data_IF_859641172192
#
_entry.id   IF_859641172192
#
_cell.length_a   1.000
_cell.length_b   1.000
_cell.length_c   1.000
_cell.angle_alpha   90.00
_cell.angle_beta   90.00
_cell.angle_gamma   90.00
#
_symmetry.space_group_name_H-M   'P 1'
#
loop_
_entity.id
_entity.type
_entity.pdbx_description
1 polymer ?
#
# COMPACT_ATOMS: atom_id res chain seq x y z
N UNK A 1 -18.20 -28.35 7.21
CA UNK A 1 -17.31 -26.66 6.93
C UNK A 1 -18.54 -25.81 8.10
N UNK A 2 -18.10 -24.86 8.52
CA UNK A 2 -18.16 -24.01 9.91
C UNK A 2 -19.63 -23.30 8.31
N UNK A 3 -20.42 -22.90 8.82
CA UNK A 3 -21.73 -21.97 8.38
C UNK A 3 -20.95 -20.52 8.29
N UNK A 4 -20.96 -19.58 7.01
CA UNK A 4 -20.46 -17.67 7.07
C UNK A 4 -21.60 -16.86 8.12
N UNK A 5 -22.72 -17.29 8.60
CA UNK A 5 -23.33 -16.91 9.31
C UNK A 5 -22.63 -17.07 10.88
N UNK A 6 -22.86 -18.24 11.20
CA UNK A 6 -21.83 -18.56 12.48
C UNK A 6 -20.59 -17.56 13.20
N UNK A 7 -19.78 -17.84 12.18
CA UNK A 7 -18.63 -17.29 11.70
C UNK A 7 -18.18 -15.98 12.17
N UNK A 8 -19.37 -15.34 10.70
CA UNK A 8 -19.93 -13.49 11.20
C UNK A 8 -20.52 -13.34 12.79
N UNK A 9 -21.06 -14.10 13.34
CA UNK A 9 -21.74 -14.19 14.71
C UNK A 9 -20.87 -13.87 15.42
N UNK A 10 -19.53 -14.94 15.90
CA UNK A 10 -18.39 -15.16 16.31
C UNK A 10 -17.53 -13.53 15.83
N UNK A 11 -17.26 -13.31 14.77
CA UNK A 11 -16.47 -12.10 15.11
C UNK A 11 -17.56 -10.75 15.39
N UNK A 12 -18.70 -10.80 15.94
CA UNK A 12 -19.22 -9.88 16.19
C UNK A 12 -19.31 -9.33 17.56
N UNK A 13 -19.16 -10.39 18.58
CA UNK A 13 -18.97 -10.55 19.74
C UNK A 13 -17.81 -9.80 19.83
N UNK A 14 -16.72 -10.40 19.16
CA UNK A 14 -14.98 -9.65 19.26
C UNK A 14 -14.91 -7.66 19.31
N UNK A 15 -16.23 -7.44 18.74
CA UNK A 15 -16.49 -6.04 17.85
C UNK A 15 -15.44 -5.23 19.43
N UNK A 16 -15.98 -5.06 20.33
CA UNK A 16 -15.48 -3.97 21.23
C UNK A 16 -14.02 -4.68 21.58
N UNK A 17 -13.22 -5.68 21.71
CA UNK A 17 -12.00 -5.69 21.74
C UNK A 17 -11.46 -4.96 20.20
N UNK A 18 -11.99 -5.36 19.09
CA UNK A 18 -11.51 -4.77 18.08
C UNK A 18 -11.52 -3.87 18.29
N UNK A 19 -12.25 -2.66 18.25
CA UNK A 19 -12.78 -1.35 18.49
C UNK A 19 -11.63 -1.09 19.49
N UNK A 20 -10.94 -2.02 20.58
CA UNK A 20 -9.82 -1.02 21.83
C UNK A 20 -8.63 -1.13 20.88
N UNK A 21 -8.50 -2.52 20.37
CA UNK A 21 -6.98 -2.74 19.49
C UNK A 21 -6.37 -1.51 18.75
N UNK A 22 -7.86 -0.79 17.81
CA UNK A 22 -7.45 -0.17 16.78
C UNK A 22 -7.79 1.03 17.80
N UNK A 23 -8.61 1.36 18.23
CA UNK A 23 -8.20 3.12 19.15
C UNK A 23 -7.02 3.60 19.76
N UNK A 24 -6.55 1.97 20.65
CA UNK A 24 -5.26 2.10 21.02
C UNK A 24 -4.04 2.23 19.96
N UNK A 25 -3.90 1.67 18.97
CA UNK A 25 -3.27 2.06 17.77
C UNK A 25 -3.24 3.56 17.49
N UNK A 26 -4.10 3.73 17.05
CA UNK A 26 -4.70 5.26 16.58
C UNK A 26 -4.08 6.11 17.49
N UNK A 27 -4.32 6.18 18.82
CA UNK A 27 -3.82 7.37 19.76
C UNK A 27 -2.30 7.16 19.79
N UNK A 28 -1.27 6.07 19.53
CA UNK A 28 -0.08 6.05 19.67
C UNK A 28 0.29 6.08 17.88
N UNK A 29 0.30 6.40 16.95
CA UNK A 29 1.01 6.33 15.48
C UNK A 29 2.40 6.19 15.35
N UNK A 30 2.74 4.97 15.08
CA UNK A 30 4.20 5.25 14.80
C UNK A 30 4.19 4.77 13.36
N UNK A 31 5.49 5.76 12.41
CA UNK A 31 6.01 5.06 11.19
C UNK A 31 7.07 4.52 10.99
N UNK A 32 6.63 3.93 10.02
CA UNK A 32 7.65 3.34 8.91
C UNK A 32 7.82 1.57 9.40
N UNK A 33 9.46 1.98 10.08
CA UNK A 33 9.96 0.53 10.74
C UNK A 33 9.98 1.00 12.16
N UNK A 34 9.82 2.27 12.78
CA UNK A 34 10.07 2.48 14.32
C UNK A 34 8.51 2.36 14.87
N UNK A 35 8.16 1.09 15.55
CA UNK A 35 7.02 0.33 15.75
C UNK A 35 7.12 -0.12 17.19
N UNK A 36 7.68 0.39 17.61
CA UNK A 36 7.83 -0.24 19.20
C UNK A 36 6.47 -0.76 20.09
N UNK A 37 5.74 0.32 20.18
CA UNK A 37 4.50 -0.08 20.97
C UNK A 37 3.51 -0.70 19.86
N UNK A 38 3.13 -0.57 18.78
CA UNK A 38 2.14 -1.14 17.87
C UNK A 38 2.31 -2.49 18.13
N UNK A 39 4.32 -2.82 17.78
CA UNK A 39 4.99 -4.10 17.75
C UNK A 39 4.76 -4.94 19.39
N UNK A 40 4.64 -4.25 20.11
CA UNK A 40 4.79 -5.09 21.76
C UNK A 40 3.12 -5.17 21.42
N UNK A 41 2.09 -4.14 21.47
CA UNK A 41 0.40 -4.56 21.39
C UNK A 41 0.38 -5.49 20.58
N UNK A 42 0.45 -5.90 19.56
CA UNK A 42 0.14 -7.27 18.32
C UNK A 42 1.27 -8.29 18.91
N UNK A 43 2.08 -8.60 19.74
CA UNK A 43 2.82 -9.66 19.76
C UNK A 43 2.42 -10.03 21.29
N UNK A 44 2.12 -9.02 22.17
CA UNK A 44 1.13 -9.43 23.40
C UNK A 44 -0.37 -10.00 23.00
N UNK A 45 -1.16 -9.57 22.17
CA UNK A 45 -2.17 -10.01 21.69
C UNK A 45 -2.39 -11.24 21.46
N UNK A 46 -1.54 -11.74 20.40
CA UNK A 46 -1.18 -13.26 19.64
C UNK A 46 -0.59 -14.18 20.80
N UNK A 47 0.19 -13.46 21.40
CA UNK A 47 0.73 -14.64 22.54
C UNK A 47 -0.46 -14.81 23.57
N UNK A 48 -1.50 -13.88 24.14
CA UNK A 48 -2.69 -13.77 24.83
C UNK A 48 -3.04 -15.18 23.98
N UNK A 49 -3.60 -15.00 22.73
CA UNK A 49 -4.52 -16.08 22.19
C UNK A 49 -3.99 -17.26 22.14
N UNK A 50 -2.81 -17.50 22.65
CA UNK A 50 -1.66 -18.59 22.34
C UNK A 50 -1.03 -19.35 21.35
N UNK A 51 -0.59 -17.88 20.25
CA UNK A 51 0.33 -18.31 19.01
C UNK A 51 1.83 -17.99 19.89
N UNK A 52 2.62 -18.04 18.86
CA UNK A 52 4.34 -17.61 18.82
C UNK A 52 4.17 -16.88 17.80
N UNK A 53 4.52 -15.18 18.38
CA UNK A 53 5.16 -14.11 17.40
C UNK A 53 6.16 -14.76 16.86
N UNK A 54 6.53 -14.15 15.98
CA UNK A 54 7.92 -14.68 15.19
C UNK A 54 8.37 -13.25 14.38
N UNK A 55 9.46 -12.93 14.53
CA UNK A 55 10.15 -11.55 14.25
C UNK A 55 10.52 -11.63 12.54
N UNK A 56 10.57 -10.90 11.74
CA UNK A 56 10.60 -11.45 10.03
C UNK A 56 10.97 -9.93 9.60
N UNK A 57 12.31 -9.92 8.99
CA UNK A 57 13.01 -8.57 8.88
C UNK A 57 13.08 -7.60 10.07
N UNK A 58 12.92 -5.75 9.54
CA UNK A 58 13.27 -5.17 10.81
C UNK A 58 11.97 -5.17 11.97
N UNK A 59 10.86 -5.12 11.15
CA UNK A 59 10.10 -4.80 12.04
C UNK A 59 8.86 -5.49 11.98
N UNK A 60 8.74 -6.37 11.01
CA UNK A 60 7.37 -7.87 10.87
C UNK A 60 7.01 -8.36 11.57
N UNK A 61 5.79 -8.89 11.66
CA UNK A 61 5.45 -10.00 12.93
C UNK A 61 5.23 -11.22 12.08
N UNK A 62 5.34 -12.41 12.96
CA UNK A 62 4.56 -13.76 11.91
C UNK A 62 3.94 -14.23 12.38
N UNK A 63 2.72 -15.02 12.78
CA UNK A 63 2.32 -16.02 13.42
C UNK A 63 1.86 -17.62 12.45
N UNK A 64 1.74 -18.20 12.92
CA UNK A 64 1.04 -19.49 12.02
C UNK A 64 -0.14 -20.37 12.76
N UNK A 65 -1.18 -19.98 12.07
CA UNK A 65 -2.64 -21.34 12.51
C UNK A 65 -3.15 -21.75 11.97
N UNK A 66 -2.93 -23.62 12.12
CA UNK A 66 -2.88 -24.68 11.30
C UNK A 66 -1.85 -25.40 11.38
N UNK A 67 -1.65 -26.05 10.19
CA UNK A 67 -0.60 -26.96 10.18
C UNK A 67 -0.46 -27.69 10.90
N UNK A 68 -1.67 -28.81 11.12
CA UNK A 68 -1.52 -30.11 12.00
C UNK A 68 -2.16 -31.16 10.84
N UNK A 69 -2.58 -30.34 9.81
CA UNK A 69 -2.99 -31.30 8.30
C UNK A 69 -2.13 -30.76 7.72
N UNK A 70 -1.99 -31.72 6.29
CA UNK A 70 -1.28 -31.29 5.41
C UNK A 70 -2.19 -30.61 4.37
N UNK A 71 -1.94 -29.69 3.91
CA UNK A 71 -2.46 -28.95 3.07
C UNK A 71 -1.46 -27.78 2.12
N UNK A 72 -2.16 -26.41 1.86
CA UNK A 72 -1.43 -26.00 1.71
C UNK A 72 -1.28 -24.04 2.47
N UNK A 73 -0.51 -23.52 1.99
CA UNK A 73 -0.62 -22.28 3.07
C UNK A 73 -0.62 -21.10 2.08
N UNK A 74 -2.30 -20.38 3.04
CA UNK A 74 -2.33 -18.65 2.88
C UNK A 74 -1.60 -18.28 3.49
N UNK A 75 -1.28 -16.78 2.62
CA UNK A 75 -0.63 -15.69 3.72
C UNK A 75 -1.88 -14.83 3.48
N UNK A 76 -2.01 -14.24 5.02
CA UNK A 76 -3.20 -12.87 5.31
C UNK A 76 -2.00 -12.21 6.11
N UNK A 77 -2.57 -10.77 5.42
CA UNK A 77 -1.61 -9.42 5.33
C UNK A 77 -2.66 -8.18 6.12
N UNK A 78 -2.09 -7.80 6.98
CA UNK A 78 -2.22 -6.45 7.60
C UNK A 78 -1.24 -5.70 8.06
N UNK A 79 -1.43 -4.73 7.32
CA UNK A 79 -0.12 -3.24 7.54
C UNK A 79 0.13 -2.80 9.16
N UNK A 80 0.89 -1.94 9.63
CA UNK A 80 0.83 -1.65 10.78
C UNK A 80 1.50 -0.02 11.10
N UNK A 81 1.70 0.44 9.75
CA UNK A 81 2.52 1.88 10.12
C UNK A 81 1.24 2.96 9.54
N UNK A 82 2.01 4.38 10.18
CA UNK A 82 1.21 5.15 10.42
C UNK A 82 1.94 6.55 9.43
N UNK A 83 1.15 7.35 8.98
CA UNK A 83 1.74 8.71 8.27
C UNK A 83 2.13 9.36 8.90
N UNK A 84 2.98 10.04 8.44
CA UNK A 84 4.11 11.70 9.24
C UNK A 84 2.73 12.61 8.70
N UNK A 85 1.73 12.84 9.30
CA UNK A 85 0.44 13.59 9.47
C UNK A 85 0.18 14.33 10.44
N UNK A 86 -0.50 15.45 10.47
CA UNK A 86 -0.80 16.19 11.87
C UNK A 86 -2.73 16.53 11.75
N UNK A 87 -3.13 15.14 13.04
CA UNK A 87 -4.43 14.66 12.21
C UNK A 87 -5.27 16.02 12.87
N UNK A 88 -6.46 15.90 12.07
CA UNK A 88 -7.33 17.36 12.52
C UNK A 88 -8.96 16.68 12.55
N UNK A 89 -9.07 15.07 12.66
CA UNK A 89 -10.33 14.51 12.36
C UNK A 89 -11.29 14.64 13.34
N UNK A 90 -10.99 14.97 14.66
CA UNK A 90 -12.03 15.33 15.70
C UNK A 90 -12.42 14.22 16.53
N UNK A 91 -11.88 13.33 16.36
CA UNK A 91 -12.12 11.94 16.64
C UNK A 91 -11.92 12.10 18.15
N UNK A 92 -12.71 11.44 19.21
CA UNK A 92 -12.08 11.30 20.81
C UNK A 92 -11.32 10.20 20.79
N UNK A 93 -10.89 9.82 20.11
CA UNK A 93 -9.45 8.42 19.87
C UNK A 93 -7.93 9.34 19.32
N UNK A 94 -8.02 10.44 18.82
CA UNK A 94 -7.29 11.00 17.96
C UNK A 94 -5.85 11.04 18.73
N UNK A 95 -4.85 10.94 17.47
CA UNK A 95 -3.89 10.38 17.99
C UNK A 95 -2.96 11.43 19.22
N UNK A 96 -2.17 11.23 19.71
CA UNK A 96 -1.19 11.54 21.08
C UNK A 96 -0.09 12.08 20.53
N UNK A 97 0.36 11.80 19.60
CA UNK A 97 1.48 11.92 18.98
C UNK A 97 1.62 13.18 18.01
N UNK A 98 2.24 14.17 18.06
CA UNK A 98 2.09 15.22 16.87
C UNK A 98 2.62 15.24 15.51
N UNK A 99 2.17 15.49 14.97
CA UNK A 99 2.51 15.26 13.52
C UNK A 99 2.59 13.73 12.82
N UNK A 100 1.83 13.03 13.75
CA UNK A 100 1.63 11.33 13.48
C UNK A 100 0.21 11.15 13.33
N UNK A 101 -0.36 10.17 12.00
CA UNK A 101 -2.18 9.64 12.18
C UNK A 101 -2.22 8.57 11.52
N UNK A 102 -2.57 7.69 11.89
CA UNK A 102 -3.16 7.05 10.72
C UNK A 102 -4.76 6.88 9.93
N UNK A 103 -3.77 7.61 9.07
CA UNK A 103 -4.41 8.43 7.93
C UNK A 103 -5.12 7.45 6.57
N UNK A 104 -3.57 6.45 6.79
CA UNK A 104 -4.64 5.23 5.79
C UNK A 104 -5.19 4.15 5.86
N UNK A 105 -5.73 3.77 7.92
CA UNK A 105 -6.08 3.05 7.85
C UNK A 105 -5.90 1.97 8.23
N UNK A 106 -4.25 1.18 8.41
CA UNK A 106 -3.60 0.56 9.29
C UNK A 106 -3.97 -0.02 10.56
N UNK A 107 -4.19 1.07 11.16
CA UNK A 107 -4.55 0.85 12.60
C UNK A 107 -5.84 -0.13 12.50
N UNK A 108 -6.94 -0.03 11.44
CA UNK A 108 -8.02 -0.94 11.00
C UNK A 108 -7.58 -2.26 10.84
N UNK A 109 -6.81 -2.52 9.67
CA UNK A 109 -5.90 -3.42 9.30
C UNK A 109 -5.42 -4.83 10.31
N UNK A 110 -4.66 -3.65 11.08
CA UNK A 110 -4.01 -4.02 12.30
C UNK A 110 -4.98 -5.03 12.95
N UNK A 111 -5.94 -4.44 13.40
CA UNK A 111 -7.25 -4.37 14.83
C UNK A 111 -7.91 -5.84 13.75
N UNK A 112 -8.13 -6.01 12.53
CA UNK A 112 -9.28 -7.11 11.70
C UNK A 112 -8.40 -8.23 11.75
N UNK A 113 -7.09 -8.07 11.10
CA UNK A 113 -5.64 -9.42 11.27
C UNK A 113 -5.78 -10.03 12.78
N UNK A 114 -5.68 -9.26 13.89
CA UNK A 114 -5.68 -9.52 15.29
C UNK A 114 -7.29 -10.19 15.45
N UNK A 115 -8.26 -9.98 15.01
CA UNK A 115 -9.86 -10.66 14.85
C UNK A 115 -9.71 -11.65 13.76
N UNK A 116 -8.78 -11.73 12.69
CA UNK A 116 -9.32 -12.81 11.84
C UNK A 116 -7.84 -13.97 12.47
N UNK A 117 -6.95 -13.45 13.68
CA UNK A 117 -6.10 -14.55 14.56
C UNK A 117 -6.80 -15.50 15.29
N UNK A 118 -7.63 -14.38 16.16
CA UNK A 118 -8.59 -14.95 17.10
C UNK A 118 -9.32 -15.46 16.60
N UNK A 119 -10.44 -15.60 15.54
CA UNK A 119 -11.23 -16.70 14.61
C UNK A 119 -10.55 -17.90 14.63
N UNK A 120 -9.38 -17.75 13.59
CA UNK A 120 -8.52 -19.00 13.63
C UNK A 120 -7.97 -19.53 14.20
N UNK A 121 -7.89 -19.18 15.26
CA UNK A 121 -7.51 -20.17 16.57
C UNK A 121 -8.52 -21.11 17.03
N UNK A 122 -9.72 -20.14 17.31
CA UNK A 122 -10.78 -21.14 17.85
C UNK A 122 -11.47 -22.00 16.79
N UNK A 123 -10.76 -21.98 15.33
CA UNK A 123 -10.98 -22.80 14.39
C UNK A 123 -9.84 -23.77 13.79
N UNK A 124 -8.84 -23.75 14.95
CA UNK A 124 -7.36 -24.44 13.83
C UNK A 124 -7.50 -25.94 13.53
N UNK A 125 -8.73 -26.45 14.81
CA UNK A 125 -8.77 -27.81 14.56
C UNK A 125 -9.58 -28.38 12.91
N UNK A 126 -9.70 -27.86 12.51
CA UNK A 126 -10.77 -27.40 11.31
C UNK A 126 -9.90 -26.84 10.02
N UNK A 127 -8.54 -26.49 9.95
CA UNK A 127 -7.88 -25.94 8.93
C UNK A 127 -7.06 -27.50 8.21
N UNK A 128 -7.39 -27.04 6.86
CA UNK A 128 -6.79 -27.82 6.26
C UNK A 128 -5.09 -27.50 5.18
N UNK A 129 -4.52 -27.11 6.43
CA UNK A 129 -2.76 -26.54 5.69
C UNK A 129 -2.78 -25.59 6.54
N UNK A 130 -2.37 -24.61 6.73
CA UNK A 130 -1.57 -23.49 7.49
C UNK A 130 -2.22 -22.13 6.73
N UNK A 131 -2.56 -21.51 7.43
CA UNK A 131 -2.41 -19.67 7.36
C UNK A 131 -1.62 -19.14 8.15
N UNK A 132 -0.77 -18.24 7.19
CA UNK A 132 0.19 -17.49 7.65
C UNK A 132 -0.23 -16.08 7.79
N UNK A 133 -0.19 -15.71 9.41
CA UNK A 133 -0.63 -14.39 9.28
C UNK A 133 0.49 -13.60 9.44
N UNK A 134 0.61 -12.07 8.39
CA UNK A 134 1.56 -11.09 8.58
C UNK A 134 0.83 -9.97 8.89
N UNK A 135 1.63 -9.20 10.11
CA UNK A 135 1.61 -8.17 9.88
C UNK A 135 2.91 -7.55 9.99
N UNK A 136 2.72 -5.96 9.07
CA UNK A 136 3.32 -5.75 7.84
C UNK A 136 4.05 -4.14 8.36
N UNK A 137 5.00 -3.84 8.44
CA UNK A 137 5.40 -2.53 8.49
C UNK A 137 5.84 -1.76 7.50
N UNK A 138 6.06 -0.16 7.48
CA UNK A 138 6.70 0.20 6.57
C UNK A 138 5.83 0.33 5.05
N UNK A 139 4.45 0.26 5.21
CA UNK A 139 3.81 0.15 3.72
C UNK A 139 4.21 1.35 3.10
N UNK A 140 3.67 2.36 3.89
CA UNK A 140 3.78 3.68 3.33
C UNK A 140 5.08 4.41 2.64
N UNK A 141 6.39 3.84 2.79
CA UNK A 141 7.72 3.94 2.27
C UNK A 141 7.95 2.81 1.12
N UNK A 142 6.75 1.53 0.80
CA UNK A 142 7.47 0.77 -0.02
C UNK A 142 8.24 -0.01 0.57
N UNK A 143 8.92 -0.41 1.51
CA UNK A 143 9.78 -1.34 2.26
C UNK A 143 9.35 -2.19 3.04
N UNK A 144 8.21 -2.33 3.69
CA UNK A 144 7.78 -3.46 4.10
C UNK A 144 7.90 -4.66 3.92
N UNK A 145 6.73 -5.03 2.45
CA UNK A 145 6.76 -5.98 2.13
C UNK A 145 8.23 -6.76 1.14
N UNK A 146 9.05 -5.87 0.78
CA UNK A 146 10.41 -6.58 0.21
C UNK A 146 11.30 -6.97 1.29
N UNK A 147 11.58 -6.11 2.17
CA UNK A 147 12.24 -6.42 3.65
C UNK A 147 11.67 -7.72 4.12
N UNK A 148 10.24 -7.93 4.30
CA UNK A 148 9.77 -8.85 5.01
C UNK A 148 9.62 -10.72 4.03
N UNK A 149 9.81 -10.49 2.81
CA UNK A 149 10.28 -11.14 1.55
C UNK A 149 12.20 -11.35 1.79
N UNK A 150 12.56 -10.96 1.82
CA UNK A 150 13.97 -10.94 2.28
C UNK A 150 14.66 -11.40 3.24
N UNK A 151 13.44 -11.63 4.43
CA UNK A 151 13.75 -12.48 5.34
C UNK A 151 12.61 -13.52 5.42
N UNK A 152 12.18 -14.06 4.34
CA UNK A 152 11.38 -15.28 4.63
C UNK A 152 9.82 -15.58 4.81
N UNK A 153 9.68 -14.63 4.47
CA UNK A 153 7.85 -14.27 4.33
C UNK A 153 7.16 -15.15 3.72
N UNK A 154 7.46 -15.76 2.39
CA UNK A 154 7.35 -16.70 1.55
C UNK A 154 7.27 -18.31 1.90
N UNK A 155 8.40 -17.98 2.40
CA UNK A 155 9.19 -20.02 2.81
C UNK A 155 8.37 -19.70 4.16
N UNK A 156 8.78 -21.21 4.77
CA UNK A 156 8.84 -22.01 6.06
C UNK A 156 7.42 -21.64 6.70
N UNK A 157 6.68 -22.11 6.49
CA UNK A 157 6.55 -23.07 5.49
C UNK A 157 5.71 -22.10 4.13
N UNK A 158 6.41 -22.87 2.76
CA UNK A 158 6.44 -22.04 1.53
C UNK A 158 4.52 -21.94 1.24
N UNK A 159 4.19 -20.48 0.85
CA UNK A 159 3.28 -19.76 0.52
C UNK A 159 2.75 -20.17 -0.68
N UNK A 160 1.32 -20.45 -0.76
CA UNK A 160 0.80 -20.82 -2.36
C UNK A 160 -0.30 -19.98 -2.76
N UNK A 161 -0.84 -18.82 -1.61
CA UNK A 161 -1.45 -17.76 -2.22
C UNK A 161 -1.28 -16.74 -0.77
N UNK A 162 -1.65 -15.61 -1.68
CA UNK A 162 -1.65 -14.25 -0.34
C UNK A 162 -3.19 -13.47 -0.61
N UNK A 163 -3.32 -12.53 0.43
CA UNK A 163 -4.70 -12.06 0.50
C UNK A 163 -3.84 -10.98 1.22
N UNK A 164 -4.90 -9.78 1.07
CA UNK A 164 -5.18 -8.35 1.97
C UNK A 164 -6.47 -8.03 1.97
N UNK A 165 -6.89 -7.29 2.66
CA UNK A 165 -8.00 -6.11 2.63
C UNK A 165 -7.10 -4.72 2.82
N UNK A 166 -7.81 -3.86 2.34
CA UNK A 166 -7.94 -2.07 2.28
C UNK A 166 -8.91 -1.61 3.10
N UNK A 167 -9.00 -1.02 4.07
CA UNK A 167 -10.31 -0.21 3.91
C UNK A 167 -10.15 1.44 3.35
N UNK A 168 -11.25 1.52 2.98
CA UNK A 168 -11.80 2.81 2.05
C UNK A 168 -12.78 3.43 2.56
N UNK A 169 -12.30 5.09 3.11
CA UNK A 169 -13.00 5.93 3.60
C UNK A 169 -13.93 7.44 2.16
N UNK A 170 -14.63 7.82 2.45
CA UNK A 170 -14.74 8.77 1.40
C UNK A 170 -15.70 8.29 0.34
N UNK A 171 -15.96 7.30 0.19
CA UNK A 171 -16.62 6.18 -1.31
C UNK A 171 -17.86 6.37 -1.14
N UNK A 172 -18.63 6.57 -2.53
CA UNK A 172 -20.05 6.51 -2.46
C UNK A 172 -20.86 5.24 -2.13
N UNK A 173 -20.52 4.55 -1.19
CA UNK A 173 -20.67 3.08 -0.81
C UNK A 173 -20.73 3.21 0.94
N UNK A 174 -22.22 1.98 1.18
CA UNK A 174 -22.38 2.25 2.34
C UNK A 174 -20.94 1.86 3.24
N UNK A 175 -20.96 1.58 4.59
CA UNK A 175 -19.92 0.91 5.41
C UNK A 175 -20.40 -0.93 5.49
N UNK A 176 -18.93 -1.75 5.52
CA UNK A 176 -19.31 -2.85 5.45
C UNK A 176 -19.83 -3.22 4.05
N UNK A 177 -19.24 -2.50 2.84
CA UNK A 177 -19.46 -3.75 1.35
C UNK A 177 -17.83 -3.94 1.02
N UNK A 178 -17.77 -5.45 0.57
CA UNK A 178 -16.73 -5.68 0.44
C UNK A 178 -16.35 -5.79 -1.29
N UNK A 179 -15.36 -4.59 -1.60
CA UNK A 179 -15.11 -4.46 -2.99
C UNK A 179 -13.85 -5.92 -3.69
N UNK A 180 -14.25 -6.68 -4.98
CA UNK A 180 -13.27 -7.12 -5.23
C UNK A 180 -13.02 -6.97 -6.31
N UNK A 181 -11.50 -6.86 -6.29
CA UNK A 181 -11.18 -6.84 -7.71
C UNK A 181 -10.98 -7.68 -9.23
N UNK A 182 -11.67 -7.68 -10.27
CA UNK A 182 -11.00 -8.40 -11.50
C UNK A 182 -9.62 -8.63 -11.60
N UNK A 183 -9.07 -10.06 -11.57
CA UNK A 183 -7.83 -10.19 -12.36
C UNK A 183 -7.05 -9.18 -13.11
N UNK A 184 -5.98 -9.70 -13.10
CA UNK A 184 -5.14 -8.65 -13.96
C UNK A 184 -4.53 -7.45 -12.51
N UNK A 185 -3.92 -6.32 -13.60
CA UNK A 185 -3.38 -5.26 -12.83
C UNK A 185 -4.19 -3.99 -12.24
N UNK A 186 -4.11 -3.70 -10.89
CA UNK A 186 -5.63 -3.20 -10.15
C UNK A 186 -4.72 -1.98 -9.45
N UNK A 187 -3.14 -2.16 -9.46
CA UNK A 187 -3.14 -0.60 -8.89
C UNK A 187 -1.32 -0.53 -9.77
N UNK A 188 -1.56 0.78 -9.75
CA UNK A 188 -0.33 1.49 -10.54
C UNK A 188 1.28 1.00 -10.20
N UNK A 189 2.12 0.94 -10.99
CA UNK A 189 3.53 1.19 -10.20
C UNK A 189 3.72 2.84 -9.39
N UNK A 190 5.11 2.74 -8.23
CA UNK A 190 4.81 4.07 -8.34
C UNK A 190 6.68 3.83 -7.99
N UNK A 191 7.10 5.26 -8.36
CA UNK A 191 8.29 5.39 -8.13
C UNK A 191 9.05 6.65 -8.51
N UNK A 192 9.78 7.57 -7.47
CA UNK A 192 10.61 8.62 -7.38
C UNK A 192 11.44 8.97 -8.13
N UNK A 193 11.56 10.06 -8.87
CA UNK A 193 13.00 10.53 -9.74
C UNK A 193 13.36 11.57 -9.18
N UNK A 194 14.38 12.12 -9.22
CA UNK A 194 15.31 13.69 -8.60
C UNK A 194 16.14 13.73 -9.43
N UNK A 195 16.11 14.69 -10.34
CA UNK A 195 17.41 15.48 -11.10
C UNK A 195 17.50 16.83 -10.68
N UNK A 196 19.08 16.69 -10.60
CA UNK A 196 19.95 17.89 -10.36
C UNK A 196 20.64 18.35 -11.27
N UNK A 197 20.32 19.68 -12.22
CA UNK A 197 21.17 20.30 -12.58
C UNK A 197 22.09 21.34 -12.33
N UNK A 198 23.41 21.25 -12.79
CA UNK A 198 24.77 21.67 -11.69
C UNK A 198 25.22 22.86 -12.92
N UNK A 199 25.27 24.49 -12.80
CA UNK A 199 25.84 24.76 -13.47
C UNK A 199 26.72 25.47 -12.83
N UNK A 200 27.16 27.09 -12.50
CA UNK A 200 27.89 27.98 -12.09
C UNK A 200 26.98 29.10 -11.90
N UNK A 201 26.99 29.51 -10.65
CA UNK A 201 26.15 30.55 -9.69
C UNK A 201 27.40 32.19 -10.05
N UNK A 202 26.51 33.07 -10.23
CA UNK A 202 27.42 34.27 -9.71
C UNK A 202 26.00 35.48 -9.87
N UNK A 203 26.47 36.95 -10.24
CA UNK A 203 26.18 38.16 -10.39
C UNK A 203 25.21 38.21 -11.84
N UNK A 204 23.92 38.40 -11.49
CA UNK A 204 22.46 38.42 -12.46
C UNK A 204 22.61 39.29 -13.78
N UNK A 205 23.73 40.25 -13.30
CA UNK A 205 23.94 41.42 -14.55
C UNK A 205 25.75 40.71 -15.17
N UNK A 206 26.32 39.59 -14.65
CA UNK A 206 27.34 39.09 -15.39
C UNK A 206 27.29 37.73 -15.78
N UNK A 207 25.95 37.61 -16.83
CA UNK A 207 26.04 36.02 -17.18
C UNK A 207 26.32 35.07 -17.67
N UNK A 208 27.57 36.16 -18.71
CA UNK A 208 28.96 35.98 -19.27
C UNK A 208 29.76 35.07 -18.88
N UNK A 209 30.00 35.23 -17.21
CA UNK A 209 30.69 34.69 -16.49
C UNK A 209 30.16 33.36 -15.58
N UNK A 210 28.73 32.97 -15.99
CA UNK A 210 27.98 32.24 -15.37
C UNK A 210 27.92 31.15 -16.03
N UNK A 211 27.04 29.67 -15.48
CA UNK A 211 26.37 28.87 -16.32
C UNK A 211 25.08 28.63 -15.60
N UNK A 212 24.09 29.12 -16.67
CA UNK A 212 23.04 29.20 -15.75
C UNK A 212 22.09 27.94 -15.69
N UNK A 213 21.96 27.15 -14.54
CA UNK A 213 21.21 26.03 -14.60
C UNK A 213 19.54 26.02 -14.35
N UNK A 214 19.15 27.41 -14.09
CA UNK A 214 17.35 27.32 -14.02
C UNK A 214 16.71 27.36 -15.68
N UNK A 215 17.75 27.81 -16.58
CA UNK A 215 17.74 27.78 -17.90
C UNK A 215 17.16 26.27 -18.62
N UNK A 216 18.77 25.58 -18.13
CA UNK A 216 18.93 24.28 -18.80
C UNK A 216 17.75 23.17 -17.91
N UNK A 217 17.61 23.47 -17.00
CA UNK A 217 16.15 22.84 -16.16
C UNK A 217 15.30 23.01 -16.61
N UNK A 218 14.63 24.27 -16.87
CA UNK A 218 13.11 24.93 -17.91
C UNK A 218 13.36 23.53 -18.98
N UNK A 219 14.30 23.51 -20.21
CA UNK A 219 14.63 22.83 -20.88
C UNK A 219 14.46 21.43 -20.71
N UNK A 220 14.95 20.81 -20.18
CA UNK A 220 14.91 19.83 -19.44
C UNK A 220 13.38 19.40 -19.42
N UNK A 221 12.92 20.15 -18.23
CA UNK A 221 11.23 19.23 -17.65
C UNK A 221 10.57 19.67 -19.35
N UNK A 222 10.93 20.74 -20.55
CA UNK A 222 9.83 20.66 -21.36
C UNK A 222 10.53 19.59 -22.00
N UNK A 223 11.79 19.30 -22.67
CA UNK A 223 11.98 18.03 -23.60
C UNK A 223 11.65 16.80 -22.51
N UNK A 224 11.75 16.32 -21.78
CA UNK A 224 11.19 15.13 -20.96
C UNK A 224 9.59 14.71 -21.28
N UNK A 225 9.04 15.72 -21.99
CA UNK A 225 7.43 15.21 -22.55
C UNK A 225 7.47 14.65 -23.43
N UNK A 226 8.90 14.21 -24.13
CA UNK A 226 9.00 13.54 -25.53
C UNK A 226 8.89 12.03 -25.37
N UNK A 227 9.36 11.85 -24.38
CA UNK A 227 9.17 10.44 -23.49
C UNK A 227 7.52 10.20 -23.75
N UNK A 228 6.46 10.90 -23.41
CA UNK A 228 5.18 10.84 -23.56
C UNK A 228 4.63 10.87 -25.01
N UNK A 229 5.13 11.82 -25.73
CA UNK A 229 4.42 12.03 -26.60
C UNK A 229 4.77 11.71 -28.19
N UNK A 230 5.88 10.91 -27.62
CA UNK A 230 6.70 10.81 -29.27
C UNK A 230 7.25 9.23 -29.27
N UNK A 231 7.91 8.78 -28.03
CA UNK A 231 8.46 7.30 -27.79
C UNK A 231 7.73 6.35 -27.06
N UNK A 232 6.74 6.53 -26.38
CA UNK A 232 6.02 5.81 -25.31
C UNK A 232 4.75 4.88 -26.63
N UNK A 233 4.85 3.53 -26.42
CA UNK A 233 3.95 2.64 -27.15
C UNK A 233 2.28 3.62 -26.88
N UNK A 234 1.53 3.90 -27.90
CA UNK A 234 0.07 4.33 -27.53
C UNK A 234 -0.85 3.33 -26.82
N UNK A 235 -0.69 2.10 -26.74
CA UNK A 235 -1.23 0.82 -25.85
C UNK A 235 -0.49 0.86 -24.84
N UNK A 236 0.74 1.29 -24.19
CA UNK A 236 1.26 1.38 -23.04
C UNK A 236 0.48 2.37 -22.48
N UNK A 237 0.37 2.35 -20.66
CA UNK A 237 0.49 3.55 -20.12
C UNK A 237 1.57 3.86 -19.27
N UNK A 238 2.34 4.90 -18.86
CA UNK A 238 3.19 5.69 -18.09
C UNK A 238 2.93 6.83 -17.84
N UNK A 239 3.14 7.59 -17.01
CA UNK A 239 2.77 9.10 -16.08
C UNK A 239 4.19 9.10 -15.71
N UNK A 240 4.62 10.85 -15.86
CA UNK A 240 5.73 11.11 -14.94
C UNK A 240 5.21 12.34 -14.59
N UNK A 241 4.97 12.59 -13.65
CA UNK A 241 4.72 14.50 -13.53
C UNK A 241 6.35 14.65 -12.50
N UNK A 242 6.26 16.08 -12.22
CA UNK A 242 7.51 16.96 -11.72
C UNK A 242 6.54 17.48 -10.96
N UNK A 243 6.56 17.10 -9.58
CA UNK A 243 6.06 17.88 -8.39
C UNK A 243 6.41 18.98 -7.76
N UNK A 244 7.89 18.60 -7.61
CA UNK A 244 8.79 20.07 -7.38
C UNK A 244 9.72 19.95 -8.07
N UNK A 245 9.80 21.71 -8.62
CA UNK A 245 11.24 22.10 -9.22
C UNK A 245 11.51 23.56 -8.03
N UNK A 246 12.90 23.31 -8.35
CA UNK A 246 13.09 24.65 -7.21
C UNK A 246 14.93 25.26 -7.69
N UNK A 247 15.24 26.36 -7.81
CA UNK A 247 16.26 26.77 -7.96
C UNK A 247 16.15 28.73 -7.77
N UNK A 248 17.63 28.53 -7.10
CA UNK A 248 17.87 29.79 -6.62
C UNK A 248 17.38 30.71 -5.46
N UNK A 249 17.72 31.57 -4.45
CA UNK A 249 17.21 32.26 -3.27
C UNK A 249 16.69 33.81 -3.36
N UNK A 250 17.16 34.81 -4.31
CA UNK A 250 17.61 35.49 -4.67
C UNK A 250 17.28 36.21 -6.16
N UNK A 251 16.34 37.55 -6.78
CA UNK A 251 16.35 37.85 -8.19
C UNK A 251 17.60 37.62 -9.02
N UNK A 252 19.06 38.29 -8.05
CA UNK A 252 19.97 39.07 -8.52
C UNK A 252 21.00 38.55 -8.54
N UNK A 253 20.69 36.94 -8.07
CA UNK A 253 21.73 36.16 -8.08
C UNK A 253 21.64 34.72 -9.09
N UNK A 254 22.44 34.14 -9.83
CA UNK A 254 21.95 32.88 -10.58
C UNK A 254 22.66 31.74 -9.76
N UNK A 255 22.08 30.58 -9.33
CA UNK A 255 21.91 29.49 -8.45
C UNK A 255 23.55 28.64 -9.06
N UNK A 256 24.15 28.16 -8.16
CA UNK A 256 24.82 26.98 -8.71
C UNK A 256 23.86 25.61 -9.32
N UNK A 257 22.94 25.73 -8.80
CA UNK A 257 21.96 24.50 -9.01
C UNK A 257 20.76 24.73 -9.53
N UNK A 258 19.66 23.49 -10.25
CA UNK A 258 18.91 23.85 -10.06
C UNK A 258 17.84 22.19 -10.17
N UNK A 259 16.88 21.91 -9.58
CA UNK A 259 16.64 20.80 -8.66
C UNK A 259 15.08 20.75 -9.46
N UNK A 260 14.83 19.23 -9.55
CA UNK A 260 13.63 18.62 -9.77
C UNK A 260 13.00 17.59 -9.56
N UNK A 261 11.98 17.24 -8.60
CA UNK A 261 11.38 15.90 -8.03
C UNK A 261 10.09 15.72 -8.38
N UNK A 262 9.78 14.37 -8.77
CA UNK A 262 8.74 13.83 -9.27
C UNK A 262 8.14 12.46 -9.08
N UNK A 263 7.20 12.08 -9.52
CA UNK A 263 6.45 10.45 -9.60
C UNK A 263 6.60 10.42 -11.12
N UNK A 264 6.84 8.86 -11.13
CA UNK A 264 6.70 7.69 -12.41
C UNK A 264 5.45 6.76 -11.95
N UNK A 265 4.80 6.50 -12.59
CA UNK A 265 3.39 5.59 -12.81
C UNK A 265 3.44 4.81 -13.66
N UNK A 266 3.35 3.43 -13.99
CA UNK A 266 3.28 2.72 -14.88
C UNK A 266 2.44 1.48 -14.55
N UNK A 267 1.36 1.00 -15.58
CA UNK A 267 0.91 0.03 -16.06
C UNK A 267 1.19 -1.59 -16.24
N UNK A 268 2.40 -2.08 -15.91
CA UNK A 268 3.58 -2.77 -16.64
C UNK A 268 4.23 -3.83 -15.60
N UNK A 269 3.90 -5.46 -15.52
CA UNK A 269 4.29 -5.85 -14.89
C UNK A 269 5.73 -6.00 -14.82
N UNK A 270 6.12 -6.16 -15.91
CA UNK A 270 7.87 -6.36 -16.38
C UNK A 270 8.29 -4.75 -16.47
N UNK A 271 7.55 -4.40 -16.13
CA UNK A 271 8.41 -2.13 -15.83
C UNK A 271 9.51 -2.03 -17.19
N UNK A 272 9.00 -2.51 -18.42
CA UNK A 272 9.39 -2.30 -19.66
C UNK A 272 9.23 -0.90 -19.97
N UNK A 273 7.81 0.00 -19.79
CA UNK A 273 8.00 0.93 -19.91
C UNK A 273 8.67 1.97 -18.47
N UNK A 274 9.03 1.54 -17.39
CA UNK A 274 9.52 2.51 -16.27
C UNK A 274 10.80 2.52 -16.84
N UNK A 275 11.75 1.08 -16.92
CA UNK A 275 12.93 1.25 -17.89
C UNK A 275 13.40 2.02 -19.05
N UNK A 276 12.20 2.10 -19.29
CA UNK A 276 12.18 3.45 -21.04
C UNK A 276 11.85 4.58 -20.76
N UNK A 277 11.14 4.58 -19.14
CA UNK A 277 11.21 6.33 -19.20
C UNK A 277 12.54 6.46 -18.35
N UNK A 278 13.14 5.99 -17.58
CA UNK A 278 14.83 6.38 -16.85
C UNK A 278 15.98 6.13 -17.98
N UNK A 279 15.72 5.17 -18.84
CA UNK A 279 16.72 5.59 -20.28
C UNK A 279 16.53 6.88 -20.67
N UNK A 280 15.49 6.90 -21.10
CA UNK A 280 15.05 8.22 -21.77
C UNK A 280 15.36 9.54 -21.58
N UNK A 281 14.63 9.79 -19.85
CA UNK A 281 15.27 10.84 -19.10
C UNK A 281 16.14 11.14 -18.60
N UNK A 282 17.28 9.79 -18.34
CA UNK A 282 18.44 10.10 -18.52
C UNK A 282 19.30 10.81 -19.56
N UNK A 283 18.96 9.80 -20.70
CA UNK A 283 19.77 10.55 -21.59
C UNK A 283 19.49 12.04 -22.42
N UNK A 284 17.74 12.32 -22.36
CA UNK A 284 17.17 13.45 -22.53
C UNK A 284 18.25 14.85 -21.55
N UNK A 285 18.11 14.57 -20.42
CA UNK A 285 18.34 15.32 -19.47
C UNK A 285 20.07 15.65 -19.63
N UNK A 286 21.04 14.74 -19.64
CA UNK A 286 22.40 14.66 -20.31
C UNK A 286 22.34 15.46 -21.58
N UNK A 287 21.74 15.23 -22.37
CA UNK A 287 21.58 15.81 -23.83
C UNK A 287 21.52 17.88 -23.83
N UNK A 288 20.50 18.01 -23.01
CA UNK A 288 19.74 18.97 -22.66
C UNK A 288 21.28 19.66 -21.77
N UNK A 289 21.31 19.78 -20.85
CA UNK A 289 22.52 20.32 -20.42
C UNK A 289 23.80 20.32 -20.25
N UNK A 290 24.40 19.59 -21.17
CA UNK A 290 25.30 19.53 -21.94
C UNK A 290 25.18 20.74 -23.11
N UNK A 291 24.24 20.79 -23.55
CA UNK A 291 23.95 22.43 -25.27
C UNK A 291 23.50 23.75 -24.41
N UNK A 292 23.63 23.67 -22.50
CA UNK A 292 23.64 24.85 -21.78
C UNK A 292 24.74 24.94 -20.99
N UNK A 293 26.03 24.03 -21.35
CA UNK A 293 27.17 23.93 -20.64
C UNK A 293 27.26 23.55 -19.38
N UNK A 294 25.50 22.91 -18.77
CA UNK A 294 25.40 22.44 -17.41
C UNK A 294 26.39 20.67 -17.24
N UNK A 295 26.29 20.19 -15.90
CA UNK A 295 25.95 18.59 -15.84
C UNK A 295 24.93 18.71 -14.67
N UNK A 296 24.43 17.09 -14.89
CA UNK A 296 22.96 16.93 -14.93
C UNK A 296 23.38 15.49 -13.81
N UNK A 297 23.00 15.06 -13.00
CA UNK A 297 22.27 13.85 -12.10
C UNK A 297 20.86 13.68 -12.17
N UNK A 298 20.52 12.23 -12.51
CA UNK A 298 19.23 11.97 -12.29
C UNK A 298 19.45 10.84 -11.77
N UNK A 299 18.33 10.71 -10.48
CA UNK A 299 18.37 9.68 -9.52
C UNK A 299 16.88 8.97 -9.59
N UNK A 300 16.81 7.70 -9.10
CA UNK A 300 15.52 7.05 -9.10
C UNK A 300 15.71 6.67 -7.55
N UNK A 301 14.37 6.46 -6.90
CA UNK A 301 14.07 5.71 -5.69
C UNK A 301 12.57 5.02 -5.27
N UNK A 302 12.29 4.83 -4.76
CA UNK A 302 11.23 4.22 -3.36
C UNK A 302 9.97 3.59 -4.78
N UNK A 303 11.32 2.49 -5.68
CA UNK A 303 9.95 1.60 -6.73
C UNK A 303 9.07 1.07 -6.15
N UNK A 304 8.25 0.99 -6.28
CA UNK A 304 7.01 -0.39 -6.06
C UNK A 304 6.21 -0.72 -6.98
N UNK A 305 6.30 -2.20 -7.73
CA UNK A 305 5.77 -2.40 -9.07
C UNK A 305 4.12 -2.71 -8.78
N UNK A 306 3.92 -2.44 -9.46
CA UNK A 306 2.08 -2.58 -10.00
C UNK A 306 1.34 -3.97 -9.36
N UNK A 307 0.09 -3.57 -8.69
CA UNK A 307 -0.32 -4.76 -8.30
C UNK A 307 -0.95 -5.60 -9.42
N UNK A 308 -0.45 -6.83 -8.87
CA UNK A 308 -0.70 -7.65 -9.98
C UNK A 308 -1.80 -8.82 -9.22
N UNK A 309 -3.02 -9.08 -9.62
CA UNK A 309 -4.47 -9.91 -8.69
C UNK A 309 -4.37 -11.03 -9.62
N UNK A 310 -3.87 -12.32 -9.40
CA UNK A 310 -4.78 -13.91 -10.04
C UNK A 310 -6.08 -13.92 -10.37
N UNK A 311 -6.32 -13.65 -11.71
CA UNK A 311 -7.64 -14.54 -11.87
C UNK A 311 -8.39 -15.28 -11.21
N UNK A 312 -7.94 -16.41 -10.89
CA UNK A 312 -8.28 -17.29 -10.46
C UNK A 312 -9.04 -17.01 -9.10
N UNK A 313 -7.80 -16.39 -8.47
CA UNK A 313 -7.75 -15.65 -6.99
C UNK A 313 -9.04 -14.91 -6.19
N UNK A 314 -9.11 -14.36 -7.92
CA UNK A 314 -9.93 -13.00 -7.27
C UNK A 314 -11.59 -13.91 -7.83
N UNK A 315 -12.16 -14.87 -8.23
CA UNK A 315 -13.44 -15.24 -8.87
C UNK A 315 -12.98 -15.89 -7.77
N UNK A 316 -12.61 -16.87 -7.03
CA UNK A 316 -13.07 -17.44 -5.83
C UNK A 316 -13.04 -16.32 -4.18
N UNK A 317 -12.49 -15.05 -4.53
CA UNK A 317 -12.46 -14.15 -3.41
C UNK A 317 -14.21 -13.73 -3.91
N UNK A 318 -14.74 -13.21 -5.04
CA UNK A 318 -16.30 -13.38 -5.38
C UNK A 318 -17.06 -13.86 -5.14
N UNK A 319 -16.78 -15.34 -5.24
CA UNK A 319 -17.47 -16.08 -4.41
C UNK A 319 -17.82 -15.98 -3.08
N UNK A 320 -16.65 -16.44 -2.18
CA UNK A 320 -16.84 -16.36 -0.86
C UNK A 320 -17.05 -15.45 -0.32
N UNK A 321 -16.68 -14.26 -0.44
CA UNK A 321 -17.14 -13.14 -0.24
C UNK A 321 -18.96 -12.82 -0.30
N UNK A 322 -19.39 -13.62 -1.22
CA UNK A 322 -21.03 -13.37 -1.74
C UNK A 322 -21.25 -14.44 -0.82
N UNK A 323 -20.88 -15.79 0.00
CA UNK A 323 -21.58 -16.47 0.58
C UNK A 323 -21.14 -15.83 1.84
N UNK A 324 -20.22 -15.24 2.36
CA UNK A 324 -20.15 -14.25 3.65
C UNK A 324 -21.26 -12.84 3.94
N UNK A 325 -21.50 -12.19 2.84
CA UNK A 325 -21.91 -10.73 2.68
C UNK A 325 -22.78 -10.85 1.79
N UNK A 326 -23.17 -11.73 1.12
CA UNK A 326 -24.32 -11.84 0.47
C UNK A 326 -24.45 -10.55 -0.28
N UNK A 327 -25.12 -9.48 -0.82
CA UNK A 327 -24.93 -7.98 -1.95
C UNK A 327 -24.33 -6.95 -1.23
N UNK A 328 -23.53 -7.42 -0.21
CA UNK A 328 -22.53 -6.70 0.43
C UNK A 328 -21.16 -6.92 -0.63
N UNK A 329 -20.82 -7.59 -1.12
CA UNK A 329 -20.00 -7.93 -1.69
C UNK A 329 -20.26 -7.43 -3.31
N UNK A 330 -19.15 -6.79 -4.04
CA UNK A 330 -19.59 -6.45 -5.21
C UNK A 330 -18.28 -6.02 -5.42
N UNK A 331 -18.24 -6.79 -6.99
CA UNK A 331 -17.26 -6.45 -8.31
C UNK A 331 -16.28 -5.34 -8.42
N UNK A 332 -15.63 -4.75 -8.25
CA UNK A 332 -15.03 -3.60 -8.07
C UNK A 332 -15.06 -2.67 -9.71
N UNK A 333 -15.16 -3.54 -10.89
CA UNK A 333 -15.01 -3.13 -12.13
C UNK A 333 -16.19 -2.32 -11.96
N UNK A 334 -17.52 -2.56 -11.54
CA UNK A 334 -18.53 -2.02 -11.76
C UNK A 334 -18.03 -0.10 -11.27
N UNK A 335 -17.27 0.08 -9.99
CA UNK A 335 -16.77 1.15 -9.78
C UNK A 335 -15.63 2.01 -11.17
N UNK A 336 -15.22 1.09 -11.45
CA UNK A 336 -13.51 1.58 -11.58
C UNK A 336 -13.73 1.32 -13.82
N UNK A 337 -14.94 0.75 -14.41
CA UNK A 337 -14.95 0.46 -15.62
C UNK A 337 -13.80 -0.28 -16.04
N UNK A 338 -13.32 -1.00 -15.12
CA UNK A 338 -12.18 -2.17 -14.94
C UNK A 338 -10.65 -1.55 -15.05
N UNK A 339 -11.03 -0.18 -14.90
CA UNK A 339 -9.33 0.43 -14.88
C UNK A 339 -8.57 -0.06 -13.63
N UNK A 340 -7.63 -0.30 -13.74
CA UNK A 340 -6.46 0.16 -12.65
C UNK A 340 -6.77 1.84 -11.70
N UNK A 341 -6.59 0.89 -10.40
CA UNK A 341 -6.50 2.66 -9.53
C UNK A 341 -4.75 3.49 -9.86
N UNK A 342 -5.22 4.55 -9.77
CA UNK A 342 -3.76 5.25 -9.60
C UNK A 342 -3.26 4.85 -8.25
N UNK A 343 -3.18 4.94 -7.09
CA UNK A 343 -2.56 4.31 -6.45
C UNK A 343 -1.96 3.16 -6.08
N UNK A 344 -0.73 2.91 -5.44
CA UNK A 344 0.25 1.67 -5.06
C UNK A 344 -0.03 0.83 -4.28
N UNK A 345 0.64 0.18 -3.76
CA UNK A 345 0.42 -0.22 -2.53
C UNK A 345 2.10 -1.69 -2.59
N UNK A 346 2.51 -1.29 -1.33
CA UNK A 346 3.42 -2.82 -1.62
C UNK A 346 3.58 -3.93 -1.10
N UNK A 347 2.34 -4.17 -1.11
CA UNK A 347 2.53 -5.78 -1.13
C UNK A 347 1.98 -6.38 -2.86
N UNK A 348 2.25 -5.72 -3.89
CA UNK A 348 2.47 -5.72 -4.79
C UNK A 348 4.06 -6.44 -5.08
N UNK A 349 4.27 -6.82 -4.43
CA UNK A 349 5.93 -7.49 -4.25
C UNK A 349 5.42 -8.36 -3.92
N UNK A 350 4.93 -8.87 -3.20
CA UNK A 350 4.26 -10.26 -2.86
C UNK A 350 3.17 -11.01 -4.44
N UNK A 351 2.67 -10.21 -4.79
CA UNK A 351 2.28 -10.06 -6.08
C UNK A 351 2.67 -11.03 -7.04
N UNK A 352 3.73 -10.54 -7.61
CA UNK A 352 4.60 -10.76 -8.25
C UNK A 352 5.48 -12.04 -8.41
N UNK A 353 5.37 -12.61 -6.43
CA UNK A 353 6.22 -14.07 -6.16
C UNK A 353 5.15 -15.18 -6.08
N UNK A 354 3.86 -14.78 -5.46
CA UNK A 354 2.23 -16.01 -5.29
C UNK A 354 1.35 -15.47 -5.92
N UNK A 355 0.22 -16.11 -6.39
CA UNK A 355 -0.93 -15.76 -6.83
C UNK A 355 -1.50 -14.85 -5.36
N UNK A 356 -2.00 -13.27 -5.96
CA UNK A 356 -2.36 -12.52 -4.78
C UNK A 356 -4.07 -12.00 -5.42
N UNK A 357 -4.55 -11.63 -4.01
CA UNK A 357 -5.96 -10.91 -4.34
C UNK A 357 -6.25 -9.56 -3.17
N UNK A 358 -5.86 -8.70 -3.66
CA UNK A 358 -6.32 -7.35 -2.63
C UNK A 358 -7.59 -6.98 -3.00
N UNK A 359 -8.27 -7.06 -1.85
CA UNK A 359 -9.63 -7.05 -1.18
C UNK A 359 -9.89 -5.55 -0.85
N UNK A 360 -10.79 -4.56 -1.10
CA UNK A 360 -11.33 -3.07 -0.22
C UNK A 360 -12.43 -3.41 0.71
N UNK A 361 -12.56 -2.70 1.82
CA UNK A 361 -13.82 -3.32 2.86
C UNK A 361 -14.05 -1.26 2.99
N UNK A 362 -15.34 -0.74 2.58
CA UNK A 362 -15.87 0.47 2.91
C UNK A 362 -16.18 0.27 4.17
N UNK A 363 -15.60 2.08 4.91
CA UNK A 363 -15.34 2.03 6.04
C UNK A 363 -15.92 3.32 5.95
N UNK A 364 -17.34 3.57 5.15
CA UNK A 364 -17.37 4.72 5.39
C UNK A 364 -17.73 5.82 4.22
N UNK A 365 -18.69 6.46 4.57
CA UNK A 365 -19.34 7.89 3.19
C UNK A 365 -19.09 8.91 3.69
N UNK A 366 -19.52 9.97 2.93
CA UNK A 366 -20.02 11.88 3.16
C UNK A 366 -21.46 11.64 4.02
N UNK A 367 -22.41 10.59 3.77
CA UNK A 367 -23.73 10.81 3.85
C UNK A 367 -23.62 10.51 5.69
N UNK A 368 -22.62 9.54 5.41
CA UNK A 368 -22.71 8.78 7.27
C UNK A 368 -21.27 9.26 7.94
N UNK A 369 -21.00 10.59 7.84
CA UNK A 369 -19.91 11.21 8.58
C UNK A 369 -18.85 11.33 7.92
N UNK A 370 -18.23 10.57 6.84
CA UNK A 370 -16.98 10.33 6.73
C UNK A 370 -16.48 10.79 5.06
N UNK A 371 -16.39 12.04 5.18
CA UNK A 371 -16.77 12.94 3.60
C UNK A 371 -14.94 12.85 3.89
N UNK A 372 -13.69 12.22 3.84
CA UNK A 372 -12.32 12.32 3.34
C UNK A 372 -12.44 11.12 3.56
N UNK A 373 -11.25 11.48 2.15
CA UNK A 373 -10.38 10.33 1.86
C UNK A 373 -9.22 9.39 2.82
N UNK A 374 -8.39 8.39 2.58
CA UNK A 374 -7.08 8.43 3.35
C UNK A 374 -6.40 9.89 2.67
N UNK A 375 -5.35 9.71 3.36
CA UNK A 375 -3.85 10.69 3.48
C UNK A 375 -4.48 12.20 3.71
N UNK A 376 -5.54 12.56 4.51
CA UNK A 376 -6.36 13.35 4.45
C UNK A 376 -6.24 13.66 6.08
N UNK A 377 -6.31 14.84 6.46
CA UNK A 377 -5.72 15.00 7.77
C UNK A 377 -6.98 15.02 8.35
N UNK A 378 -8.15 15.01 8.22
CA UNK A 378 -9.62 14.83 8.82
C UNK A 378 -10.06 13.62 8.45
N UNK A 379 -9.52 12.80 7.62
CA UNK A 379 -9.85 11.25 7.38
C UNK A 379 -10.20 10.46 8.55
N UNK A 380 -11.33 9.64 8.68
CA UNK A 380 -12.31 9.22 9.49
C UNK A 380 -13.01 7.30 9.53
N UNK A 381 -12.51 6.46 9.82
CA UNK A 381 -12.75 5.33 9.36
C UNK A 381 -14.12 4.77 10.53
N UNK A 382 -15.06 3.91 9.76
CA UNK A 382 -16.56 3.88 10.51
C UNK A 382 -15.63 2.77 11.41
N UNK A 383 -15.18 2.70 12.73
CA UNK A 383 -14.74 1.09 13.24
C UNK A 383 -15.83 0.07 13.78
N UNK A 384 -16.69 0.01 13.42
CA UNK A 384 -18.29 -1.02 13.42
C UNK A 384 -18.32 -1.86 12.75
N UNK A 385 -16.90 -1.71 11.80
CA UNK A 385 -17.07 -2.86 10.57
C UNK A 385 -15.84 -3.51 10.76
N UNK A 386 -14.97 -3.40 11.53
CA UNK A 386 -13.96 -4.13 12.02
C UNK A 386 -14.28 -5.88 11.62
N UNK A 387 -15.13 -6.39 12.91
CA UNK A 387 -15.72 -7.75 12.67
C UNK A 387 -16.11 -8.15 11.66
N UNK A 388 -16.66 -7.83 10.41
CA UNK A 388 -16.81 -8.08 9.09
C UNK A 388 -15.51 -8.15 8.21
N UNK A 389 -14.64 -7.28 8.64
CA UNK A 389 -13.13 -7.46 7.88
C UNK A 389 -12.19 -8.81 8.96
N UNK A 390 -12.60 -8.88 9.82
CA UNK A 390 -11.99 -10.15 10.53
C UNK A 390 -12.64 -11.71 9.99
N UNK A 391 -13.93 -11.54 9.98
CA UNK A 391 -14.50 -12.50 9.70
C UNK A 391 -14.25 -12.46 8.26
N UNK A 392 -13.80 -12.05 7.15
CA UNK A 392 -13.52 -11.92 5.17
C UNK A 392 -12.41 -12.38 5.22
N UNK A 393 -11.16 -12.32 6.40
CA UNK A 393 -10.41 -12.81 6.38
C UNK A 393 -10.09 -14.26 6.51
N UNK A 394 -11.11 -14.70 7.91
CA UNK A 394 -11.35 -16.12 8.20
C UNK A 394 -11.84 -17.04 7.46
N UNK A 395 -13.04 -16.18 6.75
CA UNK A 395 -13.57 -16.83 5.89
C UNK A 395 -12.92 -17.38 4.70
N UNK A 396 -12.26 -16.56 3.80
CA UNK A 396 -11.18 -16.32 3.13
C UNK A 396 -10.33 -17.67 2.88
N UNK A 397 -9.70 -17.89 4.73
CA UNK A 397 -8.97 -18.67 4.49
C UNK A 397 -9.72 -19.55 4.63
N UNK A 398 -10.32 -20.14 5.31
CA UNK A 398 -11.26 -21.44 5.59
C UNK A 398 -11.66 -21.93 4.18
N UNK A 399 -12.47 -21.44 3.59
CA UNK A 399 -12.69 -22.10 2.24
C UNK A 399 -11.25 -21.92 1.18
N UNK A 400 -10.95 -21.67 1.24
CA UNK A 400 -9.31 -21.56 0.53
C UNK A 400 -8.87 -22.80 0.73
N UNK A 401 -8.17 -22.95 1.68
CA UNK A 401 -7.71 -24.30 2.07
C UNK A 401 -8.76 -25.80 2.15
N UNK A 402 -9.51 -25.52 2.71
CA UNK A 402 -10.69 -26.31 1.81
C UNK A 402 -10.67 -27.16 0.92
N UNK A 403 -10.94 -26.06 -0.22
CA UNK A 403 -10.95 -26.09 -1.39
C UNK A 403 -9.28 -26.72 -2.30
N UNK A 404 -7.91 -26.24 -1.19
CA UNK A 404 -6.64 -26.69 -2.18
C UNK A 404 -6.09 -27.06 -0.79
N UNK A 405 -6.63 -28.80 -1.49
CA UNK A 405 -5.59 -29.50 -0.18
C UNK A 405 -4.32 -30.19 -0.88
#
# INVERSE_FOLDING_TARGET
MMDPKELMAEAAVLEPQLQNWRRTLHRHPEVGFDLPQTRALVKQALTEMGYTPQDCGKAGILVLAGGKKPGKTILLRGDMDALPIQEESGVDFASEVPGRMHGCGHDMHTAMMLGAAKLLKAHEEELEGTVKLEFQPAEEIFQGSPDMIANGLLEDPKVDAAVMFHVLAGMPLPSGMVLVPGGGITMASCEQYHITVHGKGGHGSMPEACIDPITAAAHIHIALQEINSREMDPHSFGVFTTGRFQAGAASNVIPDTAEMWGTIRTIDPENKVGELIHKRMTEIAQGVAAAYRCTVEVGFSDYCPCMVVDHALAGNAMTYMTELVGQGAMDMSKLTGGKPGGGSEDFAFVSHEVPTVSMFLSAGNAKEGYAYGQHHPKVKFDDSILYEGSAAYSWFALRWLSENK
#
